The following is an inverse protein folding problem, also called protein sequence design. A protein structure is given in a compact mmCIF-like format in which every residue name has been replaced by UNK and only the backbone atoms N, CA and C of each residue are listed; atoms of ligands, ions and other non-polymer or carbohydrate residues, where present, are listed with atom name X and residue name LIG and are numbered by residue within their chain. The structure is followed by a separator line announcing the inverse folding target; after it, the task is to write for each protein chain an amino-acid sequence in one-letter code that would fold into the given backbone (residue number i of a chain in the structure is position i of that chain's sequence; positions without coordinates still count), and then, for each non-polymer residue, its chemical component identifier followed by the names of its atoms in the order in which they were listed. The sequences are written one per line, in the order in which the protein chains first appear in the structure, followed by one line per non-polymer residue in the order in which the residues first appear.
data_IF_204678273639
#
_entry.id   IF_204678273639
#
_cell.length_a   1.000
_cell.length_b   1.000
_cell.length_c   1.000
_cell.angle_alpha   90.00
_cell.angle_beta   90.00
_cell.angle_gamma   90.00
#
_symmetry.space_group_name_H-M   'P 1'
#
loop_
_entity.id
_entity.type
_entity.pdbx_description
1 polymer ?
#
# COMPACT_ATOMS: atom_id res chain seq x y z
N UNK A 1 -80.80 9.87 -24.87
CA UNK A 1 -79.82 9.25 -23.49
C UNK A 1 -78.59 8.26 -24.08
N UNK A 2 -77.89 9.05 -24.53
CA UNK A 2 -76.75 8.24 -24.69
C UNK A 2 -75.44 8.55 -23.58
N UNK A 3 -74.85 7.73 -22.83
CA UNK A 3 -73.72 8.25 -21.90
C UNK A 3 -72.91 7.47 -22.46
N UNK A 4 -71.48 8.33 -22.41
CA UNK A 4 -70.64 7.85 -22.91
C UNK A 4 -69.45 8.07 -21.99
N UNK A 5 -69.11 6.44 -21.70
CA UNK A 5 -68.17 6.48 -20.10
C UNK A 5 -66.72 6.53 -20.89
N UNK A 6 -66.07 8.04 -20.28
CA UNK A 6 -64.96 8.04 -20.16
C UNK A 6 -63.79 7.27 -19.30
N UNK A 7 -63.16 6.20 -19.65
CA UNK A 7 -62.09 5.26 -19.10
C UNK A 7 -61.21 6.33 -18.88
N UNK A 8 -61.08 6.84 -17.71
CA UNK A 8 -58.96 7.83 -17.26
C UNK A 8 -58.48 6.53 -17.15
N UNK A 9 -57.49 5.86 -17.68
CA UNK A 9 -56.58 5.36 -17.28
C UNK A 9 -55.55 6.13 -17.01
N UNK A 10 -55.30 6.14 -15.41
CA UNK A 10 -53.90 6.53 -14.73
C UNK A 10 -52.61 5.94 -15.14
N UNK A 11 -51.95 6.39 -16.11
CA UNK A 11 -50.25 5.97 -15.78
C UNK A 11 -49.74 5.90 -14.76
N UNK A 12 -49.68 5.19 -13.63
CA UNK A 12 -48.92 5.11 -12.59
C UNK A 12 -47.30 5.37 -13.35
N UNK A 13 -46.88 6.09 -13.01
CA UNK A 13 -45.26 5.69 -13.18
C UNK A 13 -44.78 4.86 -12.11
N UNK A 14 -44.09 3.95 -12.69
CA UNK A 14 -43.21 2.97 -11.83
C UNK A 14 -41.39 3.74 -11.69
N UNK A 15 -41.65 4.12 -10.73
CA UNK A 15 -40.36 4.94 -10.37
C UNK A 15 -39.41 3.24 -9.84
N UNK A 16 -38.73 2.32 -10.78
CA UNK A 16 -37.79 1.61 -10.73
C UNK A 16 -36.65 2.25 -9.64
N UNK A 17 -37.17 2.58 -8.37
CA UNK A 17 -35.33 2.56 -7.85
C UNK A 17 -34.52 1.15 -8.00
N UNK A 18 -33.37 1.68 -8.92
CA UNK A 18 -31.93 1.26 -9.54
C UNK A 18 -31.80 1.00 -7.26
N UNK A 19 -32.12 -0.05 -6.52
CA UNK A 19 -31.37 -0.31 -5.58
C UNK A 19 -30.04 -0.63 -6.31
N UNK A 20 -29.24 -0.06 -5.90
CA UNK A 20 -27.59 -0.48 -6.63
C UNK A 20 -27.07 -1.64 -5.37
N UNK A 21 -27.18 -2.75 -6.19
CA UNK A 21 -26.27 -4.25 -5.52
C UNK A 21 -25.60 -3.31 -4.16
N UNK A 22 -25.85 -3.88 -3.09
CA UNK A 22 -24.80 -3.64 -2.13
C UNK A 22 -23.29 -4.56 -2.63
N UNK A 23 -23.31 -5.27 -3.22
CA UNK A 23 -22.28 -5.83 -3.90
C UNK A 23 -21.04 -4.69 -5.03
N UNK A 24 -22.16 -3.51 -5.41
CA UNK A 24 -21.65 -2.74 -6.37
C UNK A 24 -20.88 -1.77 -5.66
N UNK A 25 -20.58 -1.30 -4.41
CA UNK A 25 -20.53 -0.52 -3.75
C UNK A 25 -18.55 -1.05 -3.37
N UNK A 26 -18.10 -1.93 -3.40
CA UNK A 26 -17.18 -2.20 -3.12
C UNK A 26 -16.24 -2.76 -4.31
N UNK A 27 -14.80 -2.51 -4.54
CA UNK A 27 -13.91 -2.69 -5.62
C UNK A 27 -13.73 -4.38 -5.73
N UNK A 28 -13.94 -4.83 -6.69
CA UNK A 28 -13.80 -6.37 -6.87
C UNK A 28 -12.94 -6.49 -8.67
N UNK A 29 -12.08 -7.95 -8.82
CA UNK A 29 -12.07 -8.07 -9.84
C UNK A 29 -12.63 -8.80 -10.46
N UNK A 30 -13.37 -8.61 -11.49
CA UNK A 30 -13.86 -8.93 -12.71
C UNK A 30 -13.43 -9.29 -14.07
N UNK A 31 -13.11 -10.47 -14.46
CA UNK A 31 -12.65 -10.84 -15.73
C UNK A 31 -10.86 -10.58 -15.76
N UNK A 32 -10.18 -10.52 -14.97
CA UNK A 32 -8.90 -10.05 -14.96
C UNK A 32 -8.74 -8.50 -14.48
N UNK A 33 -9.95 -7.99 -14.18
CA UNK A 33 -10.01 -5.88 -14.02
C UNK A 33 -10.57 -5.86 -13.15
N UNK A 34 -10.08 -4.84 -12.56
CA UNK A 34 -11.04 -4.27 -11.49
C UNK A 34 -12.09 -3.26 -11.55
N UNK A 35 -13.24 -3.20 -11.09
CA UNK A 35 -14.22 -2.95 -10.85
C UNK A 35 -14.75 -2.44 -10.03
N UNK A 36 -15.31 -1.46 -10.15
CA UNK A 36 -16.10 -0.29 -9.00
C UNK A 36 -17.31 0.00 -9.76
N UNK A 37 -18.58 -0.12 -9.04
CA UNK A 37 -19.65 0.24 -9.50
C UNK A 37 -20.25 -0.49 -10.74
N UNK A 38 -19.87 -1.36 -11.23
CA UNK A 38 -20.19 -1.75 -12.86
C UNK A 38 -19.33 -1.35 -13.73
N UNK A 39 -17.88 -0.83 -13.18
CA UNK A 39 -17.09 -0.12 -14.34
C UNK A 39 -15.51 -0.30 -14.09
N UNK A 40 -14.68 -0.62 -15.33
CA UNK A 40 -13.59 -0.69 -14.75
C UNK A 40 -13.01 0.50 -14.33
N UNK A 41 -11.79 -0.18 -13.37
CA UNK A 41 -11.46 0.56 -12.54
C UNK A 41 -10.05 0.76 -12.72
N UNK A 42 -9.78 1.75 -12.88
CA UNK A 42 -7.27 1.95 -12.55
C UNK A 42 -7.82 3.26 -12.14
N UNK A 43 -6.06 3.32 -11.60
CA UNK A 43 -5.68 4.54 -10.37
C UNK A 43 -4.28 4.76 -10.41
N UNK A 44 -4.12 5.76 -10.34
CA UNK A 44 -2.75 6.45 -9.75
C UNK A 44 -3.21 6.87 -8.59
N UNK A 45 -2.18 6.13 -7.61
CA UNK A 45 -2.38 5.79 -5.94
C UNK A 45 -1.03 6.68 -5.49
N UNK A 46 -1.00 6.67 -3.90
CA UNK A 46 0.24 7.16 -3.67
C UNK A 46 0.69 6.03 -2.42
N UNK A 47 1.81 5.93 -1.83
CA UNK A 47 1.94 5.37 -0.68
C UNK A 47 2.27 6.58 0.40
N UNK A 48 1.21 6.74 1.40
CA UNK A 48 1.06 7.25 2.46
C UNK A 48 1.19 6.57 3.84
N UNK A 49 2.00 6.09 4.10
CA UNK A 49 2.16 5.16 5.32
C UNK A 49 1.81 5.37 6.53
N UNK A 50 2.16 7.02 6.62
CA UNK A 50 1.43 7.41 7.74
C UNK A 50 0.49 7.85 8.09
N UNK A 51 -0.51 7.93 6.78
CA UNK A 51 -1.76 8.22 7.13
C UNK A 51 -2.77 8.12 8.45
N UNK A 52 -2.16 7.00 8.93
CA UNK A 52 -3.04 6.74 10.49
C UNK A 52 -2.59 7.82 11.26
N UNK A 53 -0.94 7.75 11.85
CA UNK A 53 -0.60 8.36 12.61
C UNK A 53 -0.88 9.87 12.52
N UNK A 54 -1.01 10.66 11.24
CA UNK A 54 -1.22 12.25 11.21
C UNK A 54 -2.40 12.10 11.67
N UNK A 55 -3.84 11.22 11.50
CA UNK A 55 -5.12 11.33 11.56
C UNK A 55 -5.31 11.14 13.55
N UNK A 56 -4.65 10.90 14.07
CA UNK A 56 -4.18 9.87 15.74
C UNK A 56 -4.70 11.32 15.97
N UNK A 57 -5.28 11.42 17.23
CA UNK A 57 -5.90 12.50 18.90
C UNK A 57 -5.13 12.33 19.30
N UNK A 58 -3.54 11.42 19.49
CA UNK A 58 -2.67 11.72 20.11
C UNK A 58 -1.15 12.03 19.94
N UNK A 59 0.17 12.12 20.26
CA UNK A 59 1.19 12.41 19.70
C UNK A 59 1.35 12.22 18.55
N UNK A 60 1.70 13.30 17.67
CA UNK A 60 2.45 12.88 16.26
C UNK A 60 1.23 13.18 15.26
N UNK A 61 -0.24 12.97 15.94
CA UNK A 61 -1.40 13.75 15.15
C UNK A 61 -1.38 15.34 14.64
N UNK A 62 -2.23 15.41 13.74
CA UNK A 62 -1.85 16.73 12.57
C UNK A 62 -3.35 16.27 12.00
N UNK A 63 -4.18 16.45 12.18
CA UNK A 63 -5.52 16.31 11.41
C UNK A 63 -5.72 17.15 10.45
N UNK A 64 -5.15 18.81 10.82
CA UNK A 64 -5.23 19.54 9.85
C UNK A 64 -4.74 19.83 8.75
N UNK A 65 -3.01 19.43 8.98
CA UNK A 65 -2.33 18.89 7.47
C UNK A 65 -2.94 17.88 7.49
N UNK A 66 -3.27 16.73 7.85
CA UNK A 66 -3.89 15.49 7.18
C UNK A 66 -5.43 15.93 5.95
N UNK A 67 -5.73 17.11 6.27
CA UNK A 67 -6.90 17.38 5.72
C UNK A 67 -6.70 17.63 4.49
N UNK A 68 -5.51 18.81 4.83
CA UNK A 68 -4.85 19.73 3.20
C UNK A 68 -3.97 18.65 2.65
N UNK A 69 -2.96 17.40 3.28
CA UNK A 69 -2.61 16.17 2.19
C UNK A 69 -3.25 15.99 1.41
N UNK A 70 -4.45 15.09 2.08
CA UNK A 70 -5.74 14.68 1.18
C UNK A 70 -6.15 15.42 0.40
N UNK A 71 -6.67 16.81 0.61
CA UNK A 71 -7.23 17.69 -0.27
C UNK A 71 -6.03 17.94 -1.45
N UNK A 72 -4.80 17.96 -1.51
CA UNK A 72 -3.77 17.99 -2.45
C UNK A 72 -3.61 17.09 -3.15
N UNK A 73 -3.92 15.42 -2.97
CA UNK A 73 -3.58 14.22 -3.28
C UNK A 73 -4.93 14.27 -4.38
N UNK A 74 -6.48 14.73 -3.77
CA UNK A 74 -7.70 14.56 -4.48
C UNK A 74 -7.68 15.55 -5.55
N UNK A 75 -7.32 16.38 -5.51
CA UNK A 75 -6.84 17.34 -6.72
C UNK A 75 -5.63 16.97 -7.69
N UNK A 76 -4.83 16.58 -7.49
CA UNK A 76 -4.07 15.81 -8.89
C UNK A 76 -4.62 14.60 -9.32
N UNK A 77 -6.22 13.98 -8.51
CA UNK A 77 -6.91 13.05 -8.94
C UNK A 77 -6.23 11.89 -8.47
N UNK A 78 -5.26 11.66 -7.17
CA UNK A 78 -5.33 10.39 -7.00
C UNK A 78 -6.32 9.81 -6.15
N UNK A 79 -6.60 9.03 -6.14
CA UNK A 79 -8.32 8.14 -5.70
C UNK A 79 -7.57 7.31 -4.88
N UNK A 80 -6.45 6.76 -4.79
CA UNK A 80 -5.94 5.49 -3.78
C UNK A 80 -5.15 5.60 -3.03
N UNK A 81 -4.64 5.34 -1.65
CA UNK A 81 -3.65 5.43 -0.88
C UNK A 81 -2.99 4.41 -0.29
N UNK A 82 -1.83 3.86 -0.11
CA UNK A 82 -1.25 2.41 0.48
C UNK A 82 -0.74 3.05 1.87
N UNK A 83 -1.27 2.85 2.92
CA UNK A 83 -1.29 3.06 4.11
C UNK A 83 -1.03 1.76 5.33
N UNK A 84 -0.11 2.16 6.08
CA UNK A 84 0.66 1.34 7.13
C UNK A 84 -0.82 1.32 7.80
N UNK A 85 -1.20 0.06 8.63
CA UNK A 85 -2.12 0.22 9.86
C UNK A 85 -1.31 0.21 11.45
N UNK A 86 -0.44 0.23 11.92
CA UNK A 86 0.19 1.08 12.92
C UNK A 86 1.62 0.00 12.94
N UNK A 87 2.99 0.89 13.98
CA UNK A 87 3.92 0.12 13.98
C UNK A 87 3.64 -1.15 15.42
N UNK A 88 4.76 -1.55 15.18
CA UNK A 88 4.68 -2.89 16.44
C UNK A 88 5.93 -2.43 17.40
N UNK A 89 5.82 -3.56 18.67
CA UNK A 89 7.24 -2.76 19.54
C UNK A 89 7.03 -2.35 20.28
N UNK A 90 8.16 -1.84 21.05
CA UNK A 90 8.85 -1.25 21.88
C UNK A 90 8.98 0.10 21.26
N UNK A 91 8.27 1.13 22.34
CA UNK A 91 8.81 2.27 21.95
C UNK A 91 10.34 2.75 21.94
N UNK A 92 11.03 3.93 21.28
CA UNK A 92 12.27 4.25 20.96
C UNK A 92 13.22 2.97 20.54
N UNK A 93 12.54 2.23 19.82
CA UNK A 93 13.49 1.47 19.55
C UNK A 93 14.20 2.75 17.67
N UNK A 94 15.88 2.50 18.09
CA UNK A 94 15.95 3.21 16.95
C UNK A 94 15.71 2.69 15.21
N UNK A 95 15.53 3.97 14.16
CA UNK A 95 15.12 3.45 12.87
C UNK A 95 13.59 3.12 12.74
N UNK A 96 12.93 3.46 13.95
CA UNK A 96 11.67 2.74 13.94
C UNK A 96 10.82 3.60 14.01
N UNK A 97 9.39 3.92 13.41
CA UNK A 97 8.56 5.02 13.78
C UNK A 97 8.08 5.18 15.23
N UNK A 98 7.41 6.34 16.05
CA UNK A 98 6.72 6.14 16.61
C UNK A 98 5.76 6.92 16.68
N UNK A 99 4.16 6.94 17.43
CA UNK A 99 4.29 6.13 18.28
C UNK A 99 3.82 4.52 17.92
N UNK A 100 3.94 3.69 18.14
CA UNK A 100 3.47 2.49 18.25
C UNK A 100 2.04 2.16 18.64
N UNK A 101 1.22 1.55 17.52
CA UNK A 101 -0.18 0.79 17.52
C UNK A 101 -0.17 -0.30 18.56
N UNK A 102 1.13 -0.97 18.28
CA UNK A 102 0.89 -2.45 19.02
C UNK A 102 2.22 -2.59 20.13
N UNK A 103 2.26 -2.18 21.60
CA UNK A 103 3.40 -2.15 22.15
C UNK A 103 3.45 -3.71 22.52
N UNK A 104 2.74 -4.58 22.84
CA UNK A 104 2.73 -5.86 23.07
C UNK A 104 1.50 -6.80 22.23
N UNK A 105 1.67 -7.81 22.28
CA UNK A 105 0.76 -8.70 21.57
C UNK A 105 -0.48 -8.60 22.09
N UNK A 106 -1.62 -8.47 21.37
CA UNK A 106 -2.98 -8.12 21.81
C UNK A 106 -3.14 -6.62 22.85
N UNK A 107 -2.36 -6.04 22.93
CA UNK A 107 -1.92 -4.69 23.61
C UNK A 107 -2.36 -3.07 22.74
N UNK A 108 -3.34 -2.48 22.21
CA UNK A 108 -3.48 -1.35 21.31
C UNK A 108 -3.18 -0.10 22.10
N UNK A 109 -2.83 0.70 21.22
CA UNK A 109 -2.98 1.98 21.39
C UNK A 109 -4.45 2.79 21.09
N UNK A 110 -5.19 3.02 21.90
CA UNK A 110 -6.70 3.43 21.23
C UNK A 110 -6.65 5.01 20.35
N UNK A 111 -5.85 5.61 20.71
CA UNK A 111 -5.78 6.93 20.00
C UNK A 111 -5.16 6.67 18.94
N UNK A 112 -3.99 6.06 18.29
CA UNK A 112 -3.62 5.20 16.95
C UNK A 112 -4.59 4.52 16.04
N UNK A 113 -5.80 3.70 17.13
CA UNK A 113 -6.57 2.91 16.48
C UNK A 113 -8.27 3.95 16.42
N UNK A 114 -7.84 4.99 16.56
CA UNK A 114 -8.62 6.44 16.35
C UNK A 114 -8.27 7.15 14.89
N UNK A 115 -7.35 7.28 15.05
CA UNK A 115 -6.47 7.67 14.10
C UNK A 115 -7.06 7.12 12.53
N UNK A 116 -6.45 5.63 12.46
CA UNK A 116 -6.72 4.97 11.38
C UNK A 116 -8.72 5.02 10.88
N UNK A 117 -9.38 5.29 11.94
CA UNK A 117 -10.58 5.57 11.98
C UNK A 117 -10.81 6.66 11.08
N UNK A 118 -10.29 7.73 11.75
CA UNK A 118 -10.46 8.85 11.23
C UNK A 118 -9.85 9.04 9.83
N UNK A 119 -8.97 8.58 9.11
CA UNK A 119 -8.41 8.30 8.11
C UNK A 119 -9.51 7.87 7.28
N UNK A 120 -10.02 6.89 7.61
CA UNK A 120 -10.66 5.85 6.73
C UNK A 120 -12.18 6.89 6.21
N UNK A 121 -12.56 7.68 7.32
CA UNK A 121 -13.57 7.97 6.98
C UNK A 121 -13.47 9.73 6.73
N UNK A 122 -12.37 10.58 6.40
CA UNK A 122 -11.99 11.17 5.78
C UNK A 122 -11.68 10.90 3.95
N UNK A 123 -11.02 9.54 3.84
CA UNK A 123 -11.08 9.06 2.40
C UNK A 123 -12.29 9.02 2.12
N UNK A 124 -13.27 8.19 2.72
CA UNK A 124 -14.75 8.05 2.35
C UNK A 124 -15.46 9.53 1.96
N UNK A 125 -15.11 10.69 2.95
CA UNK A 125 -15.94 11.95 2.04
C UNK A 125 -15.13 12.25 1.23
N UNK A 126 -14.22 11.72 0.43
CA UNK A 126 -13.19 12.37 -0.33
C UNK A 126 -13.52 11.25 -1.61
N UNK A 127 -14.33 10.31 -1.36
CA UNK A 127 -14.29 9.30 -2.92
C UNK A 127 -12.84 8.74 -2.96
N UNK A 128 -11.83 8.73 -1.87
CA UNK A 128 -10.31 8.34 -2.04
C UNK A 128 -11.02 6.56 -1.34
N UNK A 129 -9.87 6.03 -1.52
CA UNK A 129 -9.76 4.32 -0.93
C UNK A 129 -8.44 4.07 -0.35
N UNK A 130 -8.39 3.03 0.42
CA UNK A 130 -6.82 2.76 1.07
C UNK A 130 -6.64 0.79 0.53
N UNK A 131 -5.68 0.77 0.39
CA UNK A 131 -5.21 -0.47 0.26
C UNK A 131 -4.29 -0.38 2.32
N UNK A 132 -4.57 -0.69 3.02
CA UNK A 132 -4.31 -1.49 4.93
C UNK A 132 -3.57 -2.76 4.76
N UNK A 133 -2.58 -2.82 4.63
CA UNK A 133 -1.18 -3.44 5.16
C UNK A 133 -0.67 -3.63 6.84
N UNK A 134 -1.11 -4.70 6.71
CA UNK A 134 -0.97 -5.60 8.32
C UNK A 134 0.21 -6.01 8.95
N UNK A 135 1.27 -5.71 8.57
CA UNK A 135 2.43 -6.52 9.12
C UNK A 135 3.82 -6.06 8.03
N UNK A 136 4.79 -6.10 8.27
CA UNK A 136 6.26 -5.57 7.48
C UNK A 136 7.45 -6.29 7.58
N UNK A 137 7.87 -6.77 6.51
CA UNK A 137 8.95 -7.66 6.76
C UNK A 137 10.19 -6.85 7.26
N UNK A 138 10.03 -5.59 7.03
CA UNK A 138 11.11 -4.25 7.83
C UNK A 138 11.04 -3.77 9.06
N UNK A 139 12.03 -3.55 9.44
CA UNK A 139 12.39 -3.35 11.06
C UNK A 139 11.54 -1.64 11.02
N UNK A 140 11.01 -1.02 10.34
CA UNK A 140 10.58 0.50 10.48
C UNK A 140 9.13 0.41 11.33
N UNK A 141 8.57 -0.32 10.82
CA UNK A 141 7.68 -0.32 11.87
C UNK A 141 7.36 -1.85 13.14
N UNK A 142 8.41 -2.16 13.31
CA UNK A 142 8.90 -3.29 14.18
C UNK A 142 8.86 -4.55 13.48
N UNK A 143 7.23 -4.79 12.34
CA UNK A 143 7.35 -6.07 11.73
C UNK A 143 7.61 -7.45 12.18
N UNK A 144 8.14 -8.34 11.51
CA UNK A 144 8.63 -9.54 11.40
C UNK A 144 9.37 -9.75 12.95
N UNK A 145 10.48 -8.99 12.79
CA UNK A 145 11.09 -9.00 13.73
C UNK A 145 10.71 -9.04 15.36
N UNK A 146 9.42 -8.07 15.15
CA UNK A 146 9.23 -7.96 16.32
C UNK A 146 8.18 -9.06 16.96
N UNK A 147 7.56 -9.38 16.05
CA UNK A 147 6.55 -10.67 16.57
C UNK A 147 7.25 -12.00 16.67
N UNK A 148 8.71 -11.93 16.18
CA UNK A 148 10.01 -12.83 16.82
C UNK A 148 10.79 -12.45 18.06
N UNK A 149 10.55 -11.28 18.84
CA UNK A 149 11.20 -10.78 19.62
C UNK A 149 9.83 -11.61 20.48
N UNK A 150 8.33 -11.15 20.63
CA UNK A 150 7.35 -11.65 21.56
C UNK A 150 7.57 -13.19 21.94
N UNK A 151 7.24 -13.82 20.41
CA UNK A 151 7.66 -15.41 20.24
C UNK A 151 8.95 -15.81 21.07
N UNK A 152 9.38 -15.01 21.48
CA UNK A 152 11.12 -15.20 22.31
C UNK A 152 12.38 -15.76 21.61
N UNK A 153 12.22 -15.25 20.24
CA UNK A 153 13.71 -15.61 19.85
C UNK A 153 14.93 -15.21 20.19
N UNK A 154 14.61 -13.56 21.18
CA UNK A 154 16.10 -12.81 21.11
C UNK A 154 15.21 -11.17 20.61
N UNK A 155 16.38 -10.56 21.17
CA UNK A 155 16.35 -8.84 20.77
C UNK A 155 16.50 -9.31 19.14
N UNK A 156 15.70 -8.33 17.98
CA UNK A 156 15.80 -8.24 16.46
C UNK A 156 17.16 -7.50 15.84
N UNK A 157 18.09 -7.53 15.53
CA UNK A 157 19.29 -7.06 15.08
C UNK A 157 18.57 -5.89 14.02
N UNK A 158 19.15 -4.99 14.16
CA UNK A 158 18.90 -4.07 12.95
C UNK A 158 19.60 -3.59 12.15
N UNK A 159 19.29 -3.68 10.70
CA UNK A 159 20.33 -3.40 9.30
C UNK A 159 21.46 -2.34 9.77
N UNK A 160 21.11 -1.25 9.80
CA UNK A 160 21.95 0.14 10.23
C UNK A 160 23.37 -0.10 11.34
N UNK A 161 22.57 -1.06 12.41
CA UNK A 161 23.91 -0.75 13.41
C UNK A 161 24.37 -2.31 13.15
N UNK A 162 23.54 -3.39 13.28
CA UNK A 162 24.29 -4.83 13.31
C UNK A 162 24.50 -5.59 11.85
N UNK A 163 24.06 -4.59 10.78
CA UNK A 163 23.81 -5.65 9.44
C UNK A 163 23.21 -6.21 8.97
N UNK A 164 22.82 -5.95 7.59
CA UNK A 164 21.71 -6.61 6.52
C UNK A 164 21.97 -8.45 6.83
N UNK A 165 22.68 -8.76 6.98
CA UNK A 165 22.80 -10.28 7.22
C UNK A 165 22.78 -11.06 8.57
N UNK A 166 22.94 -10.08 9.70
CA UNK A 166 21.89 -9.95 11.23
C UNK A 166 20.45 -10.12 10.77
N UNK A 167 20.06 -9.45 10.84
CA UNK A 167 18.73 -8.85 10.45
C UNK A 167 18.23 -9.73 9.46
N UNK A 168 18.32 -10.02 8.49
CA UNK A 168 17.69 -10.92 7.80
C UNK A 168 17.92 -12.38 7.84
N UNK A 169 18.70 -12.91 8.62
CA UNK A 169 18.53 -14.22 9.14
C UNK A 169 17.68 -14.49 9.94
N UNK A 170 17.47 -13.27 10.75
CA UNK A 170 16.78 -13.39 12.19
C UNK A 170 15.50 -13.38 11.75
N UNK A 171 15.05 -12.38 11.06
CA UNK A 171 13.82 -12.51 10.36
C UNK A 171 12.88 -13.68 9.22
N UNK A 172 14.21 -14.03 8.51
CA UNK A 172 13.57 -15.25 7.67
C UNK A 172 12.92 -16.28 8.71
N UNK A 173 13.31 -16.21 10.40
CA UNK A 173 12.33 -17.50 11.13
C UNK A 173 11.07 -16.97 11.26
N UNK A 174 10.07 -16.15 11.05
CA UNK A 174 8.87 -15.70 11.25
C UNK A 174 8.19 -16.57 10.51
N UNK A 175 8.58 -16.77 9.15
CA UNK A 175 7.47 -17.97 8.47
C UNK A 175 7.66 -18.93 9.01
N UNK A 176 8.14 -19.81 9.79
CA UNK A 176 8.60 -20.77 10.49
C UNK A 176 8.12 -21.42 11.74
N UNK A 177 7.69 -19.71 12.63
CA UNK A 177 7.72 -19.72 13.96
C UNK A 177 5.75 -19.65 13.86
N UNK A 178 5.53 -20.60 14.74
CA UNK A 178 4.12 -20.73 14.99
C UNK A 178 3.78 -20.05 15.50
N UNK A 179 4.38 -19.06 17.18
CA UNK A 179 4.00 -18.21 17.28
C UNK A 179 3.66 -17.06 17.28
N UNK A 180 5.02 -16.51 16.67
CA UNK A 180 4.88 -15.82 15.93
C UNK A 180 3.83 -15.38 15.09
N UNK A 181 3.57 -16.32 13.75
CA UNK A 181 2.48 -16.20 12.94
C UNK A 181 1.06 -16.51 13.59
N UNK A 182 0.57 -16.76 15.14
CA UNK A 182 -0.08 -17.10 15.85
C UNK A 182 -0.61 -15.56 16.39
N UNK A 183 0.52 -14.75 16.71
CA UNK A 183 0.00 -13.51 17.36
C UNK A 183 -0.16 -12.31 16.04
N UNK A 184 0.30 -12.41 14.76
CA UNK A 184 0.03 -12.23 13.62
C UNK A 184 -1.28 -12.15 13.48
N UNK A 185 -2.05 -13.80 13.34
CA UNK A 185 -3.04 -13.87 12.95
C UNK A 185 -4.37 -13.19 13.98
N UNK A 186 -3.59 -13.01 14.95
CA UNK A 186 -4.72 -12.21 16.01
C UNK A 186 -4.77 -10.57 15.63
N UNK A 187 -3.49 -10.28 15.30
CA UNK A 187 -3.73 -8.84 14.90
C UNK A 187 -4.65 -8.85 13.36
N UNK A 188 -4.59 -9.67 13.03
CA UNK A 188 -5.43 -9.79 11.44
C UNK A 188 -6.44 -9.66 11.82
N UNK A 189 -7.07 -10.47 12.77
CA UNK A 189 -8.55 -10.64 13.54
C UNK A 189 -8.92 -9.33 14.09
N UNK A 190 -8.07 -8.85 14.58
CA UNK A 190 -8.53 -7.66 15.42
C UNK A 190 -8.90 -6.56 14.78
N UNK A 191 -7.85 -6.10 13.55
CA UNK A 191 -8.08 -4.61 13.07
C UNK A 191 -9.11 -5.21 11.98
N UNK A 192 -8.94 -6.38 11.20
CA UNK A 192 -10.06 -6.77 10.41
C UNK A 192 -11.83 -6.86 10.71
N UNK A 193 -11.70 -7.14 11.69
CA UNK A 193 -13.55 -7.20 12.52
C UNK A 193 -13.73 -5.78 13.19
N UNK A 194 -12.80 -4.88 12.80
CA UNK A 194 -13.01 -3.67 13.71
C UNK A 194 -14.27 -2.74 13.41
N UNK A 195 -14.62 -2.34 14.04
CA UNK A 195 -15.63 -0.79 13.75
C UNK A 195 -15.68 0.45 14.04
N UNK A 196 -15.51 1.37 12.76
CA UNK A 196 -15.25 2.39 13.14
C UNK A 196 -15.55 3.57 14.01
N UNK A 197 -14.74 4.01 15.49
CA UNK A 197 -15.28 4.57 15.92
C UNK A 197 -15.61 5.93 16.01
N UNK A 198 -15.70 6.85 14.76
CA UNK A 198 -15.96 7.76 14.37
C UNK A 198 -17.21 7.59 12.98
N UNK A 199 -17.54 6.71 12.00
CA UNK A 199 -18.48 6.59 11.51
C UNK A 199 -19.60 5.84 12.43
N UNK A 200 -18.97 5.04 12.90
CA UNK A 200 -19.87 3.54 13.61
C UNK A 200 -20.16 2.18 12.25
N UNK A 201 -19.35 2.41 11.59
CA UNK A 201 -19.31 1.35 10.28
C UNK A 201 -18.41 0.27 10.66
N UNK A 202 -18.88 -1.19 10.78
CA UNK A 202 -17.71 -2.32 10.62
C UNK A 202 -17.17 -1.79 9.52
N UNK A 203 -15.50 -1.83 9.48
CA UNK A 203 -14.39 -1.81 8.31
C UNK A 203 -14.71 -2.97 7.00
N UNK A 204 -15.24 -3.52 7.36
CA UNK A 204 -15.74 -5.08 6.27
C UNK A 204 -16.99 -3.97 5.40
N UNK A 205 -17.83 -3.94 6.22
CA UNK A 205 -18.54 -2.72 5.42
C UNK A 205 -18.28 -1.04 5.03
N UNK A 206 -17.29 -0.90 5.17
CA UNK A 206 -16.83 0.21 4.73
C UNK A 206 -16.38 0.35 2.89
N UNK A 207 -16.75 0.92 2.25
CA UNK A 207 -15.90 0.86 1.17
C UNK A 207 -14.67 1.75 0.50
N UNK A 208 -14.58 2.76 1.60
CA UNK A 208 -13.42 3.31 1.45
C UNK A 208 -12.22 2.23 1.81
N UNK A 209 -12.39 0.96 2.41
CA UNK A 209 -10.97 0.39 2.39
C UNK A 209 -11.06 -0.33 0.36
N UNK A 210 -9.81 -0.27 -0.15
CA UNK A 210 -9.93 -0.55 -1.58
C UNK A 210 -9.42 -2.30 -1.50
N UNK A 211 -8.63 -2.81 -0.63
CA UNK A 211 -8.62 -4.15 0.10
C UNK A 211 -7.52 -4.25 1.43
N UNK A 212 -7.22 -5.04 1.96
CA UNK A 212 -6.72 -5.76 2.75
C UNK A 212 -5.09 -6.46 2.36
N UNK A 213 -4.26 -5.74 2.84
CA UNK A 213 -3.27 -6.82 2.63
C UNK A 213 -2.26 -6.93 3.98
N UNK A 214 -1.36 -8.35 3.14
CA UNK A 214 -1.24 -8.90 4.09
C UNK A 214 0.52 -8.74 5.09
N UNK A 215 1.18 -8.21 4.54
CA UNK A 215 2.47 -7.52 4.80
C UNK A 215 3.53 -6.73 3.52
N UNK A 216 3.97 -5.87 4.29
CA UNK A 216 4.45 -4.78 3.58
C UNK A 216 6.07 -6.00 2.96
N UNK A 217 5.95 -6.12 1.44
CA UNK A 217 6.98 -6.62 1.19
C UNK A 217 7.15 -8.04 1.47
N UNK A 218 6.85 -8.83 1.68
CA UNK A 218 6.40 -10.74 2.68
C UNK A 218 7.43 -10.96 1.73
N UNK A 219 8.66 -11.17 2.22
CA UNK A 219 9.61 -12.48 2.05
C UNK A 219 10.37 -13.61 2.92
N UNK A 220 10.46 -14.88 2.59
CA UNK A 220 10.73 -15.50 3.38
C UNK A 220 12.17 -15.61 3.29
N UNK A 221 13.29 -14.87 2.86
CA UNK A 221 14.71 -14.68 3.59
C UNK A 221 15.23 -15.90 3.58
N UNK A 222 15.25 -16.64 2.38
CA UNK A 222 15.72 -18.22 2.56
C UNK A 222 15.38 -18.30 1.05
N UNK A 223 16.89 -19.20 0.88
CA UNK A 223 17.14 -20.13 -0.75
C UNK A 223 16.52 -22.10 -0.09
N UNK A 224 15.86 -22.01 1.21
CA UNK A 224 15.54 -23.42 1.47
C UNK A 224 14.10 -23.61 0.88
N UNK A 225 13.59 -24.79 -0.19
CA UNK A 225 12.62 -25.11 -1.11
C UNK A 225 11.35 -25.38 0.43
N UNK A 226 11.80 -25.81 1.30
CA UNK A 226 10.99 -25.95 2.79
C UNK A 226 10.71 -24.83 3.19
N UNK A 227 10.99 -23.34 3.51
CA UNK A 227 10.71 -22.78 3.51
C UNK A 227 9.91 -21.68 3.03
N UNK A 228 10.27 -21.86 1.49
CA UNK A 228 9.15 -21.06 0.78
C UNK A 228 8.06 -21.90 0.22
N UNK A 229 7.97 -23.11 0.66
CA UNK A 229 6.63 -23.86 0.86
C UNK A 229 6.26 -23.57 1.90
N UNK A 230 6.80 -23.38 3.09
CA UNK A 230 5.39 -22.96 4.03
C UNK A 230 5.04 -21.29 4.17
N UNK A 231 6.15 -20.22 3.43
CA UNK A 231 5.69 -19.28 3.28
C UNK A 231 4.56 -19.06 2.33
N UNK A 232 4.78 -19.85 1.42
CA UNK A 232 3.37 -19.70 0.50
C UNK A 232 2.14 -20.57 1.36
N UNK A 233 2.27 -21.53 2.05
CA UNK A 233 1.32 -21.71 2.81
C UNK A 233 0.58 -20.50 3.75
N UNK A 234 1.36 -19.91 4.55
CA UNK A 234 1.23 -18.80 5.59
C UNK A 234 0.46 -17.50 4.81
N UNK A 235 0.75 -17.31 3.34
CA UNK A 235 0.27 -15.99 2.74
C UNK A 235 -1.34 -16.96 2.72
N UNK A 236 -1.28 -17.99 2.18
CA UNK A 236 -2.76 -18.50 1.94
C UNK A 236 -3.33 -18.92 3.07
N UNK A 237 -2.99 -19.03 4.13
CA UNK A 237 -3.74 -19.12 5.55
C UNK A 237 -4.31 -17.89 5.82
N UNK A 238 -3.46 -16.61 5.89
CA UNK A 238 -3.93 -14.79 6.28
C UNK A 238 -4.55 -14.67 5.50
N UNK A 239 -5.00 -15.08 3.75
CA UNK A 239 -5.76 -14.19 2.82
C UNK A 239 -6.93 -15.30 3.34
N UNK A 240 -7.08 -16.69 3.37
CA UNK A 240 -8.61 -17.09 3.88
C UNK A 240 -8.60 -16.80 5.18
N UNK A 241 -8.11 -15.98 6.45
CA UNK A 241 -8.27 -15.76 7.43
C UNK A 241 -9.13 -14.41 7.36
N UNK A 242 -8.75 -13.65 6.54
CA UNK A 242 -8.94 -12.03 6.24
C UNK A 242 -10.50 -12.41 5.53
N UNK A 243 -10.76 -13.18 4.91
CA UNK A 243 -11.84 -13.72 4.17
C UNK A 243 -12.76 -14.08 4.85
N UNK A 244 -12.15 -14.86 5.51
CA UNK A 244 -13.40 -15.58 6.99
C UNK A 244 -14.03 -13.98 7.87
N UNK A 245 -13.31 -13.18 7.94
CA UNK A 245 -13.61 -12.24 8.75
C UNK A 245 -14.62 -10.84 8.07
N UNK A 246 -13.85 -11.03 6.63
CA UNK A 246 -14.36 -9.87 5.67
C UNK A 246 -14.22 -10.26 4.67
N UNK A 247 -15.56 -10.93 3.93
CA UNK A 247 -15.75 -11.73 2.74
C UNK A 247 -15.89 -10.49 1.47
N UNK A 248 -16.04 -8.99 1.38
CA UNK A 248 -16.57 -7.73 0.55
C UNK A 248 -15.33 -7.78 -0.04
N UNK A 249 -14.03 -7.39 0.62
CA UNK A 249 -13.03 -6.72 0.49
C UNK A 249 -12.41 -7.92 -0.11
N UNK A 250 -11.30 -6.91 -1.38
CA UNK A 250 -9.99 -7.64 -2.09
C UNK A 250 -8.96 -8.04 -1.04
N UNK A 251 -8.14 -8.91 -1.40
CA UNK A 251 -7.37 -9.30 -0.57
C UNK A 251 -5.56 -9.05 -1.26
N UNK A 252 -4.87 -8.84 -1.16
CA UNK A 252 -3.46 -9.03 -1.64
C UNK A 252 -2.18 -9.12 -1.03
N UNK A 253 -0.99 -9.37 -1.52
CA UNK A 253 -0.42 -10.45 -0.48
C UNK A 253 0.62 -8.93 -0.45
N UNK A 254 1.12 -7.80 -0.94
CA UNK A 254 2.76 -6.68 -1.39
C UNK A 254 3.46 -7.11 -1.60
N UNK A 255 3.32 -7.99 -2.09
CA UNK A 255 4.77 -9.04 -2.42
C UNK A 255 5.14 -7.57 -3.75
N UNK A 256 6.92 -7.47 -3.39
CA UNK A 256 7.97 -7.11 -4.58
C UNK A 256 7.63 -7.88 -5.77
N UNK A 257 7.42 -8.70 -5.91
CA UNK A 257 7.47 -9.35 -7.30
C UNK A 257 8.33 -10.40 -7.32
N UNK A 258 9.07 -10.75 -8.25
CA UNK A 258 10.36 -11.89 -8.59
C UNK A 258 11.45 -11.66 -7.08
N UNK A 259 11.83 -10.22 -7.29
CA UNK A 259 13.09 -10.11 -5.96
C UNK A 259 12.42 -10.63 -4.47
N UNK A 260 11.14 -9.77 -4.23
CA UNK A 260 10.69 -10.39 -2.95
C UNK A 260 9.87 -12.23 -2.91
N UNK A 261 10.02 -12.30 -4.11
CA UNK A 261 9.67 -14.42 -4.02
C UNK A 261 11.72 -14.91 -4.42
N UNK A 262 12.49 -14.37 -3.34
CA UNK A 262 13.81 -14.84 -3.85
C UNK A 262 14.29 -15.41 -5.16
N UNK A 263 14.12 -14.24 -5.91
CA UNK A 263 14.73 -14.80 -7.63
C UNK A 263 13.64 -15.68 -8.33
N UNK A 264 12.62 -16.11 -7.74
CA UNK A 264 12.00 -17.06 -8.33
C UNK A 264 10.19 -16.75 -8.26
N UNK A 265 9.88 -16.74 -9.74
CA UNK A 265 8.80 -16.45 -10.50
C UNK A 265 7.37 -17.63 -10.03
N UNK A 266 7.99 -18.58 -10.21
CA UNK A 266 7.23 -20.08 -9.88
C UNK A 266 6.53 -19.60 -8.21
N UNK A 267 7.40 -19.66 -7.60
CA UNK A 267 7.14 -18.63 -6.07
C UNK A 267 6.04 -17.51 -6.24
N UNK A 268 6.86 -16.43 -7.04
CA UNK A 268 5.53 -15.30 -7.37
C UNK A 268 3.43 -15.82 -7.35
N UNK A 269 3.91 -16.93 -9.03
CA UNK A 269 3.13 -17.13 -9.47
C UNK A 269 2.32 -18.06 -8.08
N UNK A 270 2.99 -19.15 -6.99
CA UNK A 270 2.74 -19.79 -6.34
C UNK A 270 1.98 -19.22 -5.41
N UNK A 271 2.16 -17.90 -4.68
CA UNK A 271 1.61 -17.26 -3.43
C UNK A 271 0.33 -16.07 -4.15
N UNK A 272 0.62 -15.92 -5.69
CA UNK A 272 -0.75 -15.33 -5.74
C UNK A 272 -1.84 -16.42 -6.38
N UNK A 273 -1.56 -17.82 -6.73
CA UNK A 273 -2.46 -18.59 -7.26
C UNK A 273 -3.83 -19.32 -6.06
N UNK A 274 -3.71 -18.74 -4.91
CA UNK A 274 -5.10 -18.99 -3.72
C UNK A 274 -5.88 -18.21 -4.16
N UNK A 275 -7.36 -18.28 -4.08
CA UNK A 275 -8.65 -18.04 -4.87
C UNK A 275 -9.08 -16.60 -3.82
N UNK A 276 -8.39 -16.82 -2.47
CA UNK A 276 -8.58 -15.84 -1.23
C UNK A 276 -7.61 -14.70 -1.29
N UNK A 277 -6.97 -14.67 -2.26
CA UNK A 277 -5.90 -13.31 -3.19
C UNK A 277 -6.52 -12.70 -4.40
N UNK A 278 -6.97 -11.62 -4.46
CA UNK A 278 -7.47 -11.22 -5.75
C UNK A 278 -6.76 -10.29 -6.74
N UNK A 279 -5.35 -9.93 -6.39
CA UNK A 279 -5.12 -9.22 -7.23
C UNK A 279 -3.13 -9.56 -6.89
N UNK A 280 -2.40 -8.56 -7.72
CA UNK A 280 -1.00 -9.16 -7.85
C UNK A 280 0.01 -7.71 -7.65
N UNK A 281 0.64 -7.78 -7.10
CA UNK A 281 2.07 -6.80 -6.67
C UNK A 281 3.07 -6.74 -7.12
N UNK A 282 3.52 -5.89 -7.25
CA UNK A 282 4.53 -5.87 -7.69
C UNK A 282 5.72 -3.77 -7.27
N UNK A 283 6.79 -3.81 -6.52
CA UNK A 283 7.38 -3.21 -6.34
C UNK A 283 8.88 -2.90 -7.60
N UNK A 284 9.08 -1.68 -7.81
CA UNK A 284 10.30 -1.44 -8.19
C UNK A 284 11.41 -0.48 -7.81
N UNK A 285 12.30 -1.27 -7.41
CA UNK A 285 13.44 -0.07 -6.42
C UNK A 285 14.62 -0.01 -7.20
N UNK A 286 15.00 0.80 -8.38
CA UNK A 286 16.21 0.74 -9.42
C UNK A 286 17.59 0.56 -8.38
N UNK A 287 17.35 1.76 -7.50
CA UNK A 287 18.33 2.20 -6.82
C UNK A 287 19.16 1.08 -5.96
N UNK A 288 17.46 0.36 -5.06
CA UNK A 288 17.80 -0.23 -4.07
C UNK A 288 18.24 -1.55 -4.42
N UNK A 289 18.27 -1.77 -5.75
CA UNK A 289 18.32 -3.14 -6.77
C UNK A 289 20.28 -3.02 -7.36
N UNK A 290 20.92 -1.63 -7.03
CA UNK A 290 21.75 -1.29 -7.96
C UNK A 290 21.73 -1.05 -9.29
N UNK A 291 20.46 -0.79 -9.83
CA UNK A 291 20.74 -0.62 -11.04
C UNK A 291 20.80 0.41 -12.01
N UNK A 292 21.10 1.43 -10.83
CA UNK A 292 21.86 2.26 -10.98
C UNK A 292 22.27 3.16 -9.64
N UNK A 293 23.73 4.01 -9.47
CA UNK A 293 24.54 4.18 -8.40
C UNK A 293 24.01 6.01 -7.95
N UNK A 294 24.24 6.31 -6.58
CA UNK A 294 24.59 7.84 -6.71
C UNK A 294 25.18 8.72 -7.69
N UNK A 295 26.42 7.93 -8.03
CA UNK A 295 26.80 8.93 -9.01
C UNK A 295 26.11 9.31 -10.56
N UNK A 296 26.05 8.29 -11.17
CA UNK A 296 24.98 7.60 -12.50
C UNK A 296 23.06 8.16 -12.10
N UNK A 297 22.99 8.63 -11.24
CA UNK A 297 21.13 8.64 -11.33
C UNK A 297 21.09 9.50 -12.20
N UNK A 298 21.45 10.21 -12.95
CA UNK A 298 21.08 11.14 -14.49
C UNK A 298 21.40 10.40 -15.16
N UNK A 299 22.64 10.28 -15.25
CA UNK A 299 22.89 9.74 -17.05
C UNK A 299 22.75 8.17 -16.92
N UNK A 300 22.58 7.29 -15.90
CA UNK A 300 21.74 6.13 -15.84
C UNK A 300 20.89 6.10 -16.08
N UNK A 301 19.69 6.97 -15.88
CA UNK A 301 18.49 6.53 -16.08
C UNK A 301 17.59 5.20 -17.35
N UNK A 302 18.26 5.61 -18.42
CA UNK A 302 17.78 5.07 -19.74
C UNK A 302 18.28 3.41 -18.96
N UNK A 303 18.83 2.90 -18.30
CA UNK A 303 19.38 1.71 -17.48
C UNK A 303 18.52 1.44 -16.71
N UNK A 304 18.35 1.89 -15.54
CA UNK A 304 17.04 2.03 -14.80
C UNK A 304 15.28 1.86 -15.71
N UNK A 305 15.45 2.47 -16.86
CA UNK A 305 13.97 2.25 -17.43
C UNK A 305 13.68 1.02 -18.21
N UNK A 306 14.91 0.62 -18.74
CA UNK A 306 15.03 -0.46 -19.30
C UNK A 306 14.66 -1.65 -18.53
N UNK A 307 15.86 -1.69 -16.96
CA UNK A 307 15.41 -3.12 -16.01
C UNK A 307 13.69 -2.75 -15.70
N UNK A 308 13.39 -1.84 -15.25
CA UNK A 308 12.01 -1.27 -14.39
C UNK A 308 11.29 -2.20 -15.83
N UNK A 309 11.32 -1.94 -16.97
CA UNK A 309 10.45 -2.54 -18.21
C UNK A 309 10.49 -4.11 -18.00
N UNK A 310 12.17 -4.34 -18.10
CA UNK A 310 12.28 -5.96 -18.13
C UNK A 310 11.40 -6.62 -17.18
N UNK A 311 11.68 -5.97 -15.33
CA UNK A 311 10.87 -6.58 -14.44
C UNK A 311 9.44 -6.64 -14.40
N UNK A 312 8.96 -5.29 -15.06
CA UNK A 312 7.09 -5.49 -15.23
C UNK A 312 6.66 -6.63 -16.09
N UNK A 313 7.42 -6.62 -17.21
CA UNK A 313 7.09 -7.50 -18.72
C UNK A 313 7.39 -9.00 -17.92
N UNK A 314 8.01 -9.30 -17.26
CA UNK A 314 8.02 -10.94 -17.07
C UNK A 314 6.71 -11.14 -15.90
N UNK A 315 5.83 -10.01 -14.76
CA UNK A 315 5.33 -10.61 -14.13
C UNK A 315 4.08 -10.58 -14.98
N UNK A 316 3.75 -9.85 -16.03
CA UNK A 316 2.53 -9.78 -16.62
C UNK A 316 1.64 -10.91 -16.90
N UNK A 317 2.68 -12.47 -17.81
CA UNK A 317 2.14 -13.50 -17.89
C UNK A 317 1.96 -13.97 -16.91
N UNK A 318 2.12 -13.95 -15.54
CA UNK A 318 1.89 -14.61 -14.83
C UNK A 318 0.46 -14.12 -13.87
N UNK A 319 0.18 -12.84 -14.25
CA UNK A 319 -1.02 -11.91 -14.25
C UNK A 319 -2.22 -12.42 -14.94
N UNK A 320 -2.03 -12.72 -16.28
CA UNK A 320 -2.11 -13.16 -17.25
C UNK A 320 -3.05 -14.47 -16.76
N UNK A 321 -2.62 -15.46 -16.76
CA UNK A 321 -2.21 -17.09 -16.52
C UNK A 321 -3.48 -17.05 -14.73
N UNK A 322 -2.99 -16.36 -14.19
CA UNK A 322 -4.19 -16.26 -12.75
C UNK A 322 -5.19 -15.38 -13.64
N UNK A 323 -5.69 -14.62 -14.37
CA UNK A 323 -6.57 -13.93 -14.50
C UNK A 323 -6.76 -12.35 -13.18
N UNK A 324 -5.78 -12.16 -12.76
CA UNK A 324 -5.58 -11.50 -11.97
C UNK A 324 -4.87 -10.09 -12.67
N UNK A 325 -5.31 -9.04 -12.06
CA UNK A 325 -4.46 -7.52 -12.35
C UNK A 325 -3.29 -7.53 -11.72
N UNK A 326 -2.47 -6.59 -11.86
CA UNK A 326 -1.36 -6.46 -11.07
C UNK A 326 -1.38 -4.98 -10.82
N UNK A 327 -0.64 -4.49 -9.96
CA UNK A 327 -0.54 -3.14 -9.78
C UNK A 327 1.13 -3.28 -9.12
N UNK A 328 1.67 -2.18 -9.55
CA UNK A 328 2.97 -1.02 -9.23
C UNK A 328 2.70 -0.68 -7.94
N UNK A 329 2.59 -1.01 -7.07
CA UNK A 329 1.95 -0.39 -5.56
C UNK A 329 3.44 0.23 -4.69
N UNK A 330 4.52 -0.25 -5.10
CA UNK A 330 5.66 0.92 -5.01
C UNK A 330 6.57 1.03 -5.71
N UNK A 331 6.71 2.38 -6.68
CA UNK A 331 8.00 2.42 -7.16
C UNK A 331 8.54 4.08 -6.69
N UNK A 332 10.04 4.16 -6.86
CA UNK A 332 10.55 5.44 -6.12
C UNK A 332 11.82 5.38 -7.03
N UNK A 333 12.14 6.88 -6.83
CA UNK A 333 13.28 7.32 -7.86
C UNK A 333 14.07 8.35 -7.09
N UNK A 334 15.49 8.61 -6.50
CA UNK A 334 15.86 9.49 -5.94
C UNK A 334 15.64 11.02 -6.63
N UNK A 335 16.22 11.75 -5.58
CA UNK A 335 16.23 13.49 -6.47
C UNK A 335 17.65 13.12 -6.89
N UNK A 336 18.09 14.08 -7.53
CA UNK A 336 19.47 14.04 -8.43
C UNK A 336 20.40 14.23 -7.55
N UNK A 337 21.00 13.03 -7.40
CA UNK A 337 22.47 13.19 -6.98
C UNK A 337 22.77 12.36 -5.69
N UNK A 338 21.34 12.25 -5.16
CA UNK A 338 20.97 11.73 -4.04
C UNK A 338 21.19 12.39 -2.80
N UNK A 339 20.61 13.88 -3.49
CA UNK A 339 20.29 14.88 -2.51
C UNK A 339 18.68 14.85 -1.52
N UNK A 340 18.98 15.27 -0.91
CA UNK A 340 17.82 14.69 0.58
C UNK A 340 17.29 16.15 0.65
N UNK A 341 17.46 17.31 0.11
CA UNK A 341 17.07 18.70 0.69
C UNK A 341 15.71 18.86 -1.05
N UNK A 342 14.65 19.73 -0.35
CA UNK A 342 13.76 20.07 -1.63
C UNK A 342 14.31 20.91 -2.37
N UNK A 343 15.43 21.33 -2.00
CA UNK A 343 15.67 22.61 -3.06
C UNK A 343 16.57 21.48 -4.08
N UNK A 344 17.09 20.25 -3.90
CA UNK A 344 17.75 19.32 -4.99
C UNK A 344 16.57 19.19 -6.33
N UNK A 345 16.80 19.58 -7.46
CA UNK A 345 16.54 18.96 -8.49
C UNK A 345 15.73 17.93 -8.77
N UNK A 346 14.49 17.20 -9.32
CA UNK A 346 13.79 15.66 -9.72
C UNK A 346 14.29 15.33 -10.80
N UNK A 347 15.12 15.92 -11.88
CA UNK A 347 15.14 16.01 -13.08
C UNK A 347 14.81 14.22 -13.71
N UNK A 348 15.56 13.47 -13.24
CA UNK A 348 15.59 11.71 -13.72
C UNK A 348 14.45 11.15 -12.78
N UNK A 349 13.86 11.80 -11.45
CA UNK A 349 12.62 11.25 -11.21
C UNK A 349 11.27 11.37 -11.64
N UNK A 350 11.04 13.06 -12.50
CA UNK A 350 10.35 13.27 -13.15
C UNK A 350 9.80 12.50 -14.34
N UNK A 351 11.18 12.19 -14.99
CA UNK A 351 11.41 11.49 -16.34
C UNK A 351 11.16 9.80 -16.33
N UNK A 352 11.49 9.51 -14.81
CA UNK A 352 11.10 8.05 -14.72
C UNK A 352 9.96 7.35 -14.70
N UNK A 353 9.30 8.34 -13.48
CA UNK A 353 7.61 8.46 -13.12
C UNK A 353 7.08 8.56 -14.29
N UNK A 354 7.31 9.71 -14.90
CA UNK A 354 6.50 9.77 -16.67
C UNK A 354 6.32 8.42 -17.70
N UNK A 355 7.61 7.32 -17.18
CA UNK A 355 7.74 5.92 -17.61
C UNK A 355 6.66 5.26 -17.28
N UNK A 356 7.04 5.08 -15.60
CA UNK A 356 6.04 4.28 -14.91
C UNK A 356 4.73 4.44 -15.34
N UNK A 357 4.50 5.40 -14.80
CA UNK A 357 2.42 6.07 -15.51
C UNK A 357 2.25 5.89 -17.07
N UNK A 358 3.06 5.98 -17.33
CA UNK A 358 2.89 5.71 -19.24
C UNK A 358 2.29 4.28 -18.88
N UNK A 359 3.15 3.29 -18.38
CA UNK A 359 3.22 1.81 -18.05
C UNK A 359 1.52 1.33 -18.02
N UNK A 360 0.91 2.33 -16.94
CA UNK A 360 -0.37 2.29 -16.49
C UNK A 360 -1.42 2.76 -17.80
N UNK A 361 -1.10 4.02 -17.98
CA UNK A 361 -1.53 4.66 -19.11
C UNK A 361 -2.22 3.19 -20.58
N UNK A 362 -1.11 3.10 -20.38
CA UNK A 362 -0.56 2.14 -21.97
C UNK A 362 -1.06 1.02 -21.95
N UNK A 363 -1.44 0.32 -20.75
CA UNK A 363 -2.06 -0.64 -19.86
C UNK A 363 -4.01 -0.65 -20.03
N UNK A 364 -4.43 0.39 -19.24
CA UNK A 364 -5.52 1.20 -19.74
C UNK A 364 -5.99 1.56 -21.23
N UNK A 365 -5.66 1.91 -22.05
CA UNK A 365 -5.73 1.89 -23.40
C UNK A 365 -5.64 0.54 -24.28
N UNK A 366 -4.93 -0.53 -23.95
CA UNK A 366 -4.93 -1.87 -24.25
C UNK A 366 -5.54 -2.92 -23.37
N UNK A 367 -6.44 -2.56 -22.65
CA UNK A 367 -6.77 -3.74 -21.76
C UNK A 367 -5.84 -4.56 -21.05
N UNK A 368 -5.28 -3.94 -20.89
CA UNK A 368 -4.04 -5.13 -20.05
C UNK A 368 -3.76 -4.94 -18.80
N UNK A 369 -3.22 -5.55 -17.99
CA UNK A 369 -3.50 -6.13 -16.59
C UNK A 369 -3.02 -4.99 -15.73
N UNK A 370 -2.36 -4.40 -16.10
CA UNK A 370 -1.61 -3.01 -15.49
C UNK A 370 -2.44 -2.30 -14.93
N UNK A 371 -3.30 -2.67 -13.35
CA UNK A 371 -4.48 -1.83 -13.60
C UNK A 371 -4.54 -0.36 -12.36
N UNK A 372 -3.31 -0.54 -11.82
CA UNK A 372 -2.70 1.09 -10.82
C UNK A 372 -1.39 0.81 -10.53
N UNK A 373 -1.30 2.09 -10.28
CA UNK A 373 0.56 2.33 -9.40
C UNK A 373 0.02 2.82 -7.84
N UNK A 374 0.83 2.62 -6.80
CA UNK A 374 1.25 3.76 -5.75
C UNK A 374 2.59 4.29 -5.84
N UNK A 375 3.15 5.55 -6.37
CA UNK A 375 4.17 6.15 -6.14
C UNK A 375 4.69 5.86 -4.73
N UNK A 376 6.52 5.83 -4.64
CA UNK A 376 6.62 5.92 -3.43
C UNK A 376 7.42 6.85 -3.18
N UNK A 377 6.66 8.45 -2.51
CA UNK A 377 6.24 8.66 -1.44
C UNK A 377 5.71 9.66 -1.18
N UNK A 378 4.83 10.24 -0.51
CA UNK A 378 4.13 11.24 -0.52
C UNK A 378 4.76 11.75 1.00
N UNK A 379 5.08 13.06 0.76
CA UNK A 379 5.72 13.87 1.91
C UNK A 379 5.00 15.13 2.13
N UNK A 380 4.46 15.61 1.08
CA UNK A 380 3.63 16.56 1.26
C UNK A 380 4.20 17.97 1.79
N UNK A 381 3.67 18.19 2.34
CA UNK A 381 3.92 19.76 3.52
C UNK A 381 5.05 19.33 4.65
N UNK A 382 5.46 18.09 4.66
CA UNK A 382 6.48 17.84 5.54
C UNK A 382 7.41 18.91 5.90
N UNK A 383 7.73 19.70 6.87
CA UNK A 383 9.31 20.29 7.13
C UNK A 383 10.24 19.57 6.88
N UNK A 384 10.90 19.04 5.68
CA UNK A 384 12.52 18.38 6.02
C UNK A 384 13.04 19.60 5.29
N UNK A 385 14.50 19.62 6.86
CA UNK A 385 15.77 20.07 5.82
C UNK A 385 17.06 19.20 6.09
N UNK A 386 18.51 19.62 5.67
CA UNK A 386 20.05 18.57 5.86
C UNK A 386 19.68 17.96 6.75
N UNK A 387 19.18 19.08 8.30
CA UNK A 387 19.38 18.66 9.77
C UNK A 387 18.41 17.74 10.07
N UNK A 388 17.95 17.49 9.58
CA UNK A 388 16.51 16.10 9.78
C UNK A 388 16.42 15.12 8.94
N UNK A 389 17.92 15.04 8.92
CA UNK A 389 18.19 13.46 7.67
C UNK A 389 17.51 12.29 8.42
N UNK A 390 17.80 12.24 9.62
CA UNK A 390 17.13 11.21 10.17
C UNK A 390 15.86 11.18 11.17
N UNK A 391 14.04 10.59 10.79
CA UNK A 391 13.51 11.09 11.56
C UNK A 391 13.34 10.97 12.95
N UNK A 392 13.10 11.35 13.92
CA UNK A 392 12.92 11.33 15.25
C UNK A 392 11.43 11.79 15.61
N UNK A 393 11.06 11.54 16.88
CA UNK A 393 10.32 11.32 17.57
C UNK A 393 9.65 12.95 17.43
N UNK A 394 8.55 13.59 17.18
CA UNK A 394 8.03 14.96 16.65
C UNK A 394 8.51 15.33 15.85
N UNK A 395 9.28 15.07 14.63
CA UNK A 395 9.92 15.61 13.41
C UNK A 395 8.50 14.97 12.30
N UNK A 396 8.33 15.80 11.76
CA UNK A 396 7.15 15.52 10.96
C UNK A 396 7.03 14.65 9.87
N UNK A 397 6.08 13.42 9.86
CA UNK A 397 5.96 12.18 9.21
C UNK A 397 6.01 12.41 7.46
N UNK A 398 6.82 11.80 6.83
CA UNK A 398 6.98 12.09 5.44
C UNK A 398 6.91 10.83 4.97
N UNK A 399 7.23 11.25 3.29
CA UNK A 399 7.13 9.83 2.82
C UNK A 399 8.14 8.30 2.94
N UNK A 400 9.15 8.76 3.57
CA UNK A 400 10.47 8.16 3.74
C UNK A 400 10.33 7.96 5.56
N UNK A 401 10.24 6.20 5.69
CA UNK A 401 9.98 5.91 6.77
C UNK A 401 11.10 6.20 8.06
N UNK A 402 11.17 6.02 8.91
CA UNK A 402 12.65 6.36 9.95
C UNK A 402 13.70 5.60 9.75
N UNK A 403 13.61 4.17 9.14
CA UNK A 403 14.91 3.79 8.63
C UNK A 403 15.73 4.47 7.85
N UNK A 404 15.34 5.41 7.26
CA UNK A 404 15.63 5.81 5.48
C UNK A 404 15.93 7.77 5.88
N UNK A 405 16.98 8.11 4.91
CA UNK A 405 17.15 9.27 4.90
C UNK A 405 15.63 10.24 5.01
N UNK A 406 16.02 11.22 5.37
CA UNK A 406 14.51 11.51 5.05
C UNK A 406 14.59 12.82 3.58
N UNK A 407 13.82 12.97 2.60
CA UNK A 407 13.65 13.37 1.30
C UNK A 407 14.40 12.67 0.51
N UNK A 408 14.61 11.03 0.65
CA UNK A 408 14.95 10.24 0.06
C UNK A 408 14.50 9.69 -1.27
N UNK A 409 13.19 9.59 -1.19
CA UNK A 409 12.04 9.47 -2.17
C UNK A 409 10.96 9.81 -2.10
N UNK A 410 10.52 10.68 -0.67
CA UNK A 410 9.50 11.90 -1.01
C UNK A 410 9.00 13.02 -1.83
N UNK A 411 7.90 12.70 -2.78
CA UNK A 411 7.43 13.86 -3.39
C UNK A 411 6.53 14.63 -2.64
N UNK A 412 7.35 15.77 -2.64
CA UNK A 412 6.49 17.60 -1.25
C UNK A 412 5.75 18.11 -2.64
N UNK A 413 5.28 19.02 -1.61
CA UNK A 413 4.01 20.01 -2.33
C UNK A 413 4.80 20.83 -3.38
N UNK A 414 6.60 21.23 -2.69
CA UNK A 414 6.60 21.76 -3.37
C UNK A 414 7.60 21.33 -4.74
N UNK A 415 7.62 20.34 -5.27
CA UNK A 415 7.88 19.06 -6.24
C UNK A 415 7.20 19.47 -7.45
N UNK A 416 7.12 20.57 -7.85
CA UNK A 416 5.48 21.32 -9.13
C UNK A 416 5.67 20.55 -10.30
N UNK A 417 6.96 20.34 -10.57
CA UNK A 417 7.40 19.26 -12.13
C UNK A 417 6.74 17.39 -11.89
N UNK A 418 6.93 16.87 -10.94
CA UNK A 418 6.76 15.70 -10.51
C UNK A 418 4.88 16.24 -9.90
N UNK A 419 4.72 16.56 -9.68
CA UNK A 419 2.97 17.28 -8.99
C UNK A 419 2.36 17.05 -10.64
N UNK A 420 2.46 18.08 -11.93
CA UNK A 420 2.25 17.97 -12.87
C UNK A 420 2.40 16.40 -13.54
N UNK A 421 3.36 15.73 -13.47
CA UNK A 421 3.46 14.42 -14.05
C UNK A 421 2.27 13.51 -13.42
N UNK A 422 2.17 13.41 -11.90
CA UNK A 422 1.23 12.89 -11.40
C UNK A 422 -0.23 13.25 -12.12
N UNK A 423 -0.49 14.18 -12.07
CA UNK A 423 -2.23 15.11 -12.23
C UNK A 423 -2.25 14.44 -13.62
N UNK A 424 -1.20 14.92 -14.74
CA UNK A 424 -1.53 14.12 -16.00
C UNK A 424 -1.61 13.03 -16.00
N UNK A 425 -0.90 12.18 -15.53
CA UNK A 425 -1.38 10.65 -15.54
C UNK A 425 -2.80 10.36 -15.19
N UNK A 426 -2.94 11.03 -13.70
CA UNK A 426 -4.59 10.63 -12.86
C UNK A 426 -5.18 10.83 -14.23
N UNK A 427 -5.44 11.98 -14.41
CA UNK A 427 -6.32 12.70 -15.38
C UNK A 427 -6.44 11.92 -16.81
N UNK A 428 -5.35 11.37 -17.25
CA UNK A 428 -5.24 10.47 -18.82
C UNK A 428 -5.80 9.02 -18.11
N UNK A 429 -6.48 8.60 -17.53
CA UNK A 429 -7.28 7.59 -17.04
C UNK A 429 -8.75 7.68 -16.36
N UNK A 430 -9.20 9.10 -16.55
CA UNK A 430 -10.81 9.67 -16.66
C UNK A 430 -11.26 9.46 -18.24
#
# INVERSE_FOLDING_TARGET
MKNLFCLFIALLPVMTACTTDVRDRFYRVEDGQFTKDGKPYRFIGANMWYGALLASPGPGGDRQRLAAELDSLKAMGVTNLRVLVGAEGQEGTPYKVAPVLQPEPGVYDGALLQGLDWLMAELGRRDMSAVLYLNNTWEWSGGYGTYLEWAGAGKSPLPIPDGWKAFSTFVSKFVTDDRAKSMFADHVRYIVSRTNSVTGVPYKDDPAIFSWQICNEPRCLSASDSVRAVFSEWIWDVASLIKSVDPNHMVSTGSEGYYGCEADLALFEKIHSSPDIDYLNIHVWPYNWNWVEKETLVDSLDAAVRMSEWYIDMHLPVAERLRKPIVMEEFGYPRDGLGYSKDVPVTARDRYYSYMFGKVLSSAASGGMIAGANFWAWGGTADQSADKLWWKPGDDYCGDPAQEPQGFYSVYSSDASTLKIIRDAAEGLQ
#
